data_IF_550650141637
#
_entry.id   IF_550650141637
#
_cell.length_a   1.000
_cell.length_b   1.000
_cell.length_c   1.000
_cell.angle_alpha   90.00
_cell.angle_beta   90.00
_cell.angle_gamma   90.00
#
_symmetry.space_group_name_H-M   'P 1'
#
loop_
_entity.id
_entity.type
_entity.pdbx_description
1 polymer ?
#
# COMPACT_ATOMS: atom_id res chain seq x y z
N UNK A 1 47.00 -14.27 -25.56
CA UNK A 1 46.09 -13.45 -25.35
C UNK A 1 45.15 -14.11 -25.77
N UNK A 2 44.31 -14.37 -24.74
CA UNK A 2 42.45 -15.07 -24.83
C UNK A 2 41.71 -14.43 -24.42
N UNK A 3 40.74 -14.71 -25.44
CA UNK A 3 39.54 -13.62 -25.70
C UNK A 3 38.88 -14.39 -24.64
N UNK A 4 38.48 -13.62 -23.64
CA UNK A 4 37.36 -13.98 -22.82
C UNK A 4 36.23 -14.20 -23.34
N UNK A 5 35.24 -15.34 -23.29
CA UNK A 5 33.66 -15.31 -23.73
C UNK A 5 32.77 -14.16 -23.10
N UNK A 6 31.90 -13.88 -24.17
CA UNK A 6 31.08 -13.04 -24.28
C UNK A 6 30.05 -13.65 -23.75
N UNK A 7 30.12 -12.86 -22.08
CA UNK A 7 28.63 -13.53 -21.25
C UNK A 7 27.03 -13.17 -22.32
N UNK A 8 26.97 -14.19 -22.99
CA UNK A 8 25.08 -13.79 -23.46
C UNK A 8 24.49 -13.04 -22.65
N UNK A 9 23.89 -11.89 -22.71
CA UNK A 9 22.74 -11.11 -21.69
C UNK A 9 22.00 -12.47 -21.71
N UNK A 10 21.26 -12.89 -20.79
CA UNK A 10 20.14 -13.38 -20.35
C UNK A 10 19.05 -12.38 -20.39
N UNK A 11 18.17 -13.03 -21.19
CA UNK A 11 16.70 -12.35 -21.62
C UNK A 11 15.98 -11.66 -20.23
N UNK A 12 16.48 -10.36 -20.02
CA UNK A 12 15.73 -9.44 -19.23
C UNK A 12 14.46 -8.94 -20.24
N UNK A 13 13.57 -9.75 -20.14
CA UNK A 13 11.67 -9.51 -20.55
C UNK A 13 11.59 -8.24 -20.10
N UNK A 14 11.02 -7.32 -21.62
CA UNK A 14 10.72 -6.08 -20.93
C UNK A 14 10.27 -5.78 -19.90
N UNK A 15 10.15 -5.46 -19.04
CA UNK A 15 9.43 -4.73 -17.88
C UNK A 15 8.19 -4.15 -18.19
N UNK A 16 6.76 -4.57 -18.32
CA UNK A 16 6.22 -3.18 -19.08
C UNK A 16 5.46 -2.51 -17.72
N UNK A 17 5.80 -1.11 -18.02
CA UNK A 17 5.71 -0.23 -17.10
C UNK A 17 3.98 0.09 -16.79
N UNK A 18 2.97 -0.35 -17.28
CA UNK A 18 1.55 -0.13 -17.06
C UNK A 18 1.00 -1.51 -16.92
N UNK A 19 0.29 -1.75 -15.43
CA UNK A 19 -0.34 -2.58 -15.07
C UNK A 19 -2.37 -1.92 -14.52
N UNK A 20 -2.80 -2.63 -15.23
CA UNK A 20 -4.59 -2.20 -14.79
C UNK A 20 -4.88 -2.28 -13.40
N UNK A 21 -5.57 -0.86 -13.02
CA UNK A 21 -6.14 -0.93 -11.66
C UNK A 21 -6.95 -2.06 -11.36
N UNK A 22 -7.39 -3.06 -11.88
CA UNK A 22 -8.44 -4.27 -11.83
C UNK A 22 -7.42 -5.55 -11.21
N UNK A 23 -6.20 -5.62 -11.97
CA UNK A 23 -4.90 -6.53 -12.34
C UNK A 23 -4.59 -6.49 -10.98
N UNK A 24 -4.07 -5.15 -10.24
CA UNK A 24 -3.87 -4.45 -8.87
C UNK A 24 -4.62 -4.87 -8.01
N UNK A 25 -5.79 -4.79 -8.00
CA UNK A 25 -6.93 -5.48 -7.08
C UNK A 25 -7.07 -6.82 -6.92
N UNK A 26 -6.75 -7.57 -7.91
CA UNK A 26 -6.39 -9.11 -7.97
C UNK A 26 -5.19 -9.52 -6.94
N UNK A 27 -4.42 -8.95 -7.00
CA UNK A 27 -3.07 -9.13 -6.53
C UNK A 27 -3.39 -8.78 -4.80
N UNK A 28 -4.05 -7.75 -4.48
CA UNK A 28 -4.56 -7.07 -3.56
C UNK A 28 -5.39 -8.03 -2.70
N UNK A 29 -5.92 -8.03 -3.43
CA UNK A 29 -6.95 -9.24 -2.36
C UNK A 29 -6.24 -10.86 -2.54
N UNK A 30 -5.06 -10.97 -3.04
CA UNK A 30 -4.97 -12.52 -2.43
C UNK A 30 -3.85 -11.94 -1.33
N UNK A 31 -3.20 -11.15 -1.09
CA UNK A 31 -1.90 -10.46 -0.33
C UNK A 31 -3.01 -10.09 0.74
N UNK A 32 -3.94 -9.20 0.48
CA UNK A 32 -4.94 -9.44 1.75
C UNK A 32 -5.61 -10.52 2.27
N UNK A 33 -5.94 -11.95 1.94
CA UNK A 33 -5.94 -12.98 2.21
C UNK A 33 -5.06 -14.16 3.19
N UNK A 34 -3.94 -13.62 2.15
CA UNK A 34 -3.23 -13.86 2.94
C UNK A 34 -2.47 -13.51 4.48
N UNK A 35 -2.07 -12.21 4.46
CA UNK A 35 -2.60 -11.59 5.76
C UNK A 35 -3.18 -12.06 6.70
N UNK A 36 -4.36 -12.26 6.25
CA UNK A 36 -5.41 -12.42 7.79
C UNK A 36 -5.47 -13.73 7.84
N UNK A 37 -5.00 -14.66 7.01
CA UNK A 37 -4.63 -15.93 7.56
C UNK A 37 -2.94 -16.42 8.35
N UNK A 38 -2.55 -15.57 8.05
CA UNK A 38 -0.76 -15.39 8.62
C UNK A 38 -0.82 -14.41 10.35
N UNK A 39 -1.32 -13.76 9.82
CA UNK A 39 -1.16 -12.53 11.19
C UNK A 39 -2.91 -11.82 11.59
N UNK A 40 -3.64 -12.82 12.09
CA UNK A 40 -4.68 -13.13 12.39
C UNK A 40 -5.25 -11.45 13.10
N UNK A 41 -4.16 -11.22 14.42
CA UNK A 41 -4.13 -10.41 15.36
C UNK A 41 -3.11 -9.33 15.23
N UNK A 42 -2.15 -9.72 14.34
CA UNK A 42 -0.64 -8.46 14.19
C UNK A 42 -1.23 -8.01 12.98
N UNK A 43 -1.36 -6.67 13.07
CA UNK A 43 -1.89 -5.51 12.28
C UNK A 43 -0.42 -4.56 12.46
N UNK A 44 0.65 -4.68 12.99
CA UNK A 44 1.56 -3.33 13.18
C UNK A 44 2.66 -4.21 11.74
N UNK A 45 2.67 -5.53 11.88
CA UNK A 45 3.74 -6.43 10.76
C UNK A 45 3.00 -6.32 9.31
N UNK A 46 1.54 -5.70 9.55
CA UNK A 46 1.02 -5.76 7.72
C UNK A 46 1.37 -5.03 6.77
N UNK A 47 1.97 -3.83 7.16
CA UNK A 47 2.28 -3.17 6.06
C UNK A 47 3.69 -3.51 5.61
N UNK A 48 4.70 -3.92 6.30
CA UNK A 48 6.02 -4.29 5.34
C UNK A 48 5.54 -5.45 4.67
N UNK A 49 5.54 -6.70 5.50
CA UNK A 49 4.76 -7.91 4.55
C UNK A 49 3.97 -7.87 3.31
N UNK A 50 3.10 -6.93 3.59
CA UNK A 50 2.41 -6.40 1.95
C UNK A 50 3.23 -5.84 1.02
N UNK A 51 3.99 -4.86 1.62
CA UNK A 51 5.12 -4.13 0.03
C UNK A 51 5.38 -5.26 -0.79
N UNK A 52 6.68 -6.18 0.08
CA UNK A 52 7.35 -7.01 0.02
C UNK A 52 6.40 -8.42 -1.08
N UNK A 53 4.95 -8.86 -0.68
CA UNK A 53 4.10 -9.35 -1.14
C UNK A 53 4.22 -8.79 -2.34
N UNK A 54 3.25 -7.51 -2.57
CA UNK A 54 2.91 -6.91 -3.65
C UNK A 54 4.12 -6.46 -4.83
N UNK A 55 5.21 -6.21 -4.56
CA UNK A 55 6.26 -6.53 -5.07
C UNK A 55 6.38 -7.68 -5.59
N UNK A 56 6.80 -8.51 -5.21
CA UNK A 56 7.00 -10.00 -5.69
C UNK A 56 6.19 -10.33 -6.62
N UNK A 57 4.47 -10.39 -6.46
CA UNK A 57 3.28 -10.16 -7.77
C UNK A 57 3.66 -9.36 -8.95
N UNK A 58 4.08 -8.16 -8.36
CA UNK A 58 4.23 -7.09 -9.47
C UNK A 58 5.27 -7.67 -10.60
N UNK A 59 6.50 -8.20 -9.87
CA UNK A 59 7.65 -8.60 -10.73
C UNK A 59 7.46 -10.16 -11.51
N UNK A 60 6.54 -10.64 -10.71
CA UNK A 60 5.78 -12.07 -11.56
C UNK A 60 5.18 -11.37 -12.84
N UNK A 61 4.50 -10.91 -12.85
CA UNK A 61 3.56 -10.28 -13.93
C UNK A 61 4.14 -9.25 -14.38
N UNK A 62 5.74 -9.02 -14.60
CA UNK A 62 7.01 -8.25 -15.56
C UNK A 62 6.48 -6.70 -15.01
N UNK A 63 5.79 -6.21 -13.67
CA UNK A 63 5.79 -5.22 -13.76
C UNK A 63 7.44 -4.36 -12.55
N UNK A 64 7.87 -3.32 -13.78
CA UNK A 64 8.44 -2.54 -12.47
C UNK A 64 8.32 -2.21 -11.20
N UNK A 65 8.72 -2.20 -10.34
CA UNK A 65 7.90 -1.69 -9.05
C UNK A 65 9.08 -1.70 -7.64
N UNK A 66 8.95 -0.79 -6.88
CA UNK A 66 10.12 -0.73 -5.39
C UNK A 66 9.72 -0.44 -4.37
N UNK A 67 9.45 -1.39 -3.44
CA UNK A 67 9.39 -1.09 -2.22
C UNK A 67 9.58 0.12 -1.56
N UNK A 68 8.85 1.18 -1.05
CA UNK A 68 9.15 2.51 -0.58
C UNK A 68 9.09 2.53 1.10
N UNK A 69 10.07 2.94 1.92
CA UNK A 69 10.12 3.15 3.01
C UNK A 69 9.69 4.55 3.31
N UNK A 70 9.30 5.04 4.80
CA UNK A 70 8.29 6.63 4.66
C UNK A 70 7.53 6.53 5.95
N UNK A 71 7.10 7.46 5.56
CA UNK A 71 6.05 8.37 6.83
C UNK A 71 4.51 8.13 6.02
N UNK A 72 3.52 7.91 6.59
CA UNK A 72 2.10 7.91 5.68
C UNK A 72 1.22 8.22 6.80
N UNK A 73 0.51 9.05 6.52
CA UNK A 73 -1.03 9.92 7.22
C UNK A 73 -2.43 9.95 6.61
N UNK A 74 -3.12 9.52 7.25
CA UNK A 74 -4.41 10.07 6.26
C UNK A 74 -5.60 10.81 7.21
N UNK A 75 -6.26 10.90 6.86
CA UNK A 75 -7.57 11.42 7.17
C UNK A 75 -8.41 10.33 7.40
N UNK A 76 -8.82 10.10 8.61
CA UNK A 76 -9.56 9.12 9.23
C UNK A 76 -10.84 9.27 9.61
N UNK A 77 -12.12 8.77 9.88
CA UNK A 77 -13.41 9.34 10.02
C UNK A 77 -13.92 8.43 11.27
N UNK A 78 -14.87 8.85 11.70
CA UNK A 78 -15.36 7.75 12.84
C UNK A 78 -16.81 7.33 12.47
N UNK A 79 -16.71 6.09 12.88
CA UNK A 79 -17.99 5.29 11.80
C UNK A 79 -19.55 6.37 12.12
N UNK A 80 -19.51 7.11 13.19
CA UNK A 80 -20.66 7.66 13.11
C UNK A 80 -20.83 9.32 12.19
N UNK A 81 -19.67 9.14 11.97
CA UNK A 81 -19.14 10.56 11.03
C UNK A 81 -18.97 11.93 12.01
N UNK A 82 -19.29 11.98 12.70
CA UNK A 82 -19.16 13.06 14.31
C UNK A 82 -17.98 13.50 14.31
N UNK A 83 -16.65 12.71 14.04
CA UNK A 83 -15.29 13.25 14.42
C UNK A 83 -14.24 12.92 12.97
N UNK A 84 -13.34 13.57 12.58
CA UNK A 84 -12.19 12.84 12.08
C UNK A 84 -11.22 13.53 12.89
N UNK A 85 -9.67 12.68 12.52
CA UNK A 85 -8.20 12.94 12.62
C UNK A 85 -7.38 12.55 11.69
N UNK A 86 -6.48 13.47 12.09
CA UNK A 86 -5.30 12.42 10.77
C UNK A 86 -4.52 11.76 11.67
N UNK A 87 -4.06 10.14 10.95
CA UNK A 87 -3.86 8.97 11.79
C UNK A 87 -3.42 8.20 10.47
N UNK A 88 -1.73 7.96 11.30
CA UNK A 88 -1.23 6.65 10.21
C UNK A 88 0.55 6.57 10.92
N UNK A 89 1.26 6.30 10.52
CA UNK A 89 2.54 5.84 10.71
C UNK A 89 3.76 7.15 10.41
N UNK A 90 3.24 7.94 11.65
CA UNK A 90 4.49 9.24 11.68
C UNK A 90 5.73 9.03 12.82
N UNK A 91 5.56 8.14 13.33
CA UNK A 91 6.54 7.63 14.78
C UNK A 91 6.86 6.43 14.90
N UNK A 92 8.34 6.33 14.97
CA UNK A 92 8.41 4.72 15.13
C UNK A 92 9.81 4.83 15.93
N UNK A 93 10.48 3.43 16.78
CA UNK A 93 11.72 3.36 17.11
C UNK A 93 12.74 2.83 14.96
N UNK A 94 11.49 2.39 14.68
CA UNK A 94 12.37 1.90 12.94
C UNK A 94 12.68 3.16 11.89
N UNK A 95 13.69 2.46 11.07
CA UNK A 95 13.92 3.45 9.99
C UNK A 95 12.41 4.53 9.45
N UNK A 96 12.52 3.76 8.85
CA UNK A 96 10.94 4.14 8.64
C UNK A 96 9.77 3.12 9.15
N UNK A 97 8.56 4.52 9.52
CA UNK A 97 7.65 3.41 10.18
C UNK A 97 6.43 3.21 9.24
N UNK A 98 6.84 3.43 7.94
CA UNK A 98 5.83 2.39 7.30
C UNK A 98 6.54 2.31 5.80
N UNK A 99 5.76 1.19 5.33
CA UNK A 99 6.00 0.43 3.56
C UNK A 99 5.14 0.34 3.07
N UNK A 100 5.28 0.97 1.56
CA UNK A 100 3.99 0.81 0.47
C UNK A 100 4.79 0.41 -0.53
N UNK A 101 4.78 0.04 -2.09
CA UNK A 101 5.20 0.02 -3.22
C UNK A 101 4.67 0.79 -4.19
N UNK A 102 5.27 1.33 -4.86
CA UNK A 102 5.37 2.63 -6.17
C UNK A 102 5.90 1.64 -7.61
N UNK A 103 5.40 2.21 -8.43
CA UNK A 103 5.56 2.01 -9.79
C UNK A 103 5.99 3.06 -10.67
N UNK A 104 6.27 3.47 -12.04
CA UNK A 104 6.56 4.45 -12.52
C UNK A 104 5.07 5.07 -12.39
N UNK A 105 4.90 4.35 -12.12
CA UNK A 105 2.61 5.67 -12.51
C UNK A 105 1.98 5.30 -11.10
N UNK A 106 2.19 4.85 -10.44
CA UNK A 106 1.11 4.28 -9.24
C UNK A 106 1.98 4.39 -7.97
N UNK A 107 1.00 4.86 -6.55
CA UNK A 107 1.30 4.48 -5.14
C UNK A 107 0.43 2.97 -5.18
N UNK A 108 0.76 2.13 -4.28
CA UNK A 108 0.23 0.94 -4.17
C UNK A 108 0.53 0.58 -3.00
N UNK A 109 -0.57 0.51 -1.80
CA UNK A 109 -1.00 0.59 -0.53
C UNK A 109 -1.76 0.19 0.18
N UNK A 110 -2.11 -0.98 0.84
CA UNK A 110 -2.92 -1.33 2.03
C UNK A 110 -3.08 -0.79 3.30
N UNK A 111 -1.78 -0.02 3.90
CA UNK A 111 -1.61 0.60 4.88
C UNK A 111 -3.23 1.76 5.41
N UNK A 112 -3.82 1.90 4.63
CA UNK A 112 -4.95 2.90 4.45
C UNK A 112 -6.20 1.88 5.21
N UNK A 113 -6.27 1.47 4.14
CA UNK A 113 -7.20 0.01 4.42
C UNK A 113 -7.31 -1.07 5.94
N UNK A 114 -5.56 -0.92 6.11
CA UNK A 114 -5.52 -1.38 8.16
C UNK A 114 -5.35 -0.55 8.92
N UNK A 115 -5.78 0.68 8.90
CA UNK A 115 -5.64 1.73 9.96
C UNK A 115 -6.79 1.48 10.82
N UNK A 116 -8.06 1.29 10.52
CA UNK A 116 -9.31 1.04 11.51
C UNK A 116 -8.95 0.24 12.28
N UNK A 117 -8.14 -0.83 12.22
CA UNK A 117 -7.74 -2.06 13.52
C UNK A 117 -6.85 -1.63 14.25
N UNK A 118 -5.89 -0.21 13.89
CA UNK A 118 -5.22 0.18 15.15
C UNK A 118 -5.54 1.06 15.55
N UNK A 119 -6.63 1.95 15.51
CA UNK A 119 -7.00 2.97 15.94
C UNK A 119 -8.06 3.18 17.46
N UNK A 120 -7.60 4.27 18.17
CA UNK A 120 -8.37 3.87 19.57
C UNK A 120 -9.59 4.04 19.38
N UNK A 121 -10.42 4.45 18.53
CA UNK A 121 -12.30 4.55 18.42
C UNK A 121 -12.58 3.95 16.65
N UNK A 122 -13.87 3.14 16.85
CA UNK A 122 -14.20 2.98 15.41
C UNK A 122 -14.21 3.64 14.09
N UNK A 123 -13.17 3.46 13.27
CA UNK A 123 -13.01 4.26 12.12
C UNK A 123 -14.11 3.72 11.02
N UNK A 124 -14.35 4.56 10.21
CA UNK A 124 -15.04 3.85 8.68
C UNK A 124 -14.01 3.25 8.25
N UNK A 125 -14.53 2.04 7.65
CA UNK A 125 -13.12 1.29 6.31
C UNK A 125 -12.97 2.07 5.53
N UNK A 126 -11.61 2.16 5.22
CA UNK A 126 -10.70 3.41 3.83
C UNK A 126 -10.58 2.00 3.12
N UNK A 127 -10.46 2.18 1.53
CA UNK A 127 -10.34 1.99 0.63
C UNK A 127 -8.41 1.47 0.51
N UNK A 128 -8.13 0.49 0.11
CA UNK A 128 -6.60 0.46 -0.05
C UNK A 128 -6.37 1.88 -1.01
N UNK A 129 -5.15 2.00 -1.14
CA UNK A 129 -4.34 2.81 -2.05
C UNK A 129 -3.72 2.46 -3.89
N UNK A 130 -4.23 3.09 -4.90
CA UNK A 130 -3.56 2.08 -6.00
C UNK A 130 -3.70 3.32 -6.90
N UNK A 131 -3.24 4.88 -6.18
CA UNK A 131 -3.24 6.25 -6.73
C UNK A 131 -2.09 6.55 -8.04
N UNK A 132 -2.58 7.26 -9.07
CA UNK A 132 -2.15 8.06 -9.69
C UNK A 132 -1.07 8.72 -9.75
N UNK A 133 0.03 8.83 -10.27
CA UNK A 133 1.11 9.78 -9.78
C UNK A 133 1.43 10.79 -10.13
N UNK A 134 0.25 10.74 -11.62
CA UNK A 134 0.12 11.39 -12.32
C UNK A 134 -0.73 13.10 -11.99
N UNK A 135 -1.86 12.47 -10.67
CA UNK A 135 -2.52 13.27 -10.15
C UNK A 135 -1.99 13.32 -8.66
N UNK A 136 -2.42 14.82 -8.12
CA UNK A 136 -2.23 15.13 -6.78
C UNK A 136 -2.85 14.52 -5.62
N UNK A 137 -2.22 14.14 -4.36
CA UNK A 137 -3.00 13.37 -3.71
C UNK A 137 -3.57 14.68 -2.49
N UNK A 138 -5.63 14.16 -2.45
CA UNK A 138 -5.99 14.71 -1.72
C UNK A 138 -4.84 15.23 -0.30
N UNK A 139 -5.43 16.73 0.18
CA UNK A 139 -4.93 17.33 1.64
C UNK A 139 -5.03 16.17 2.98
N UNK A 140 -6.07 15.37 2.74
CA UNK A 140 -5.95 14.27 3.79
C UNK A 140 -5.68 12.98 3.64
N UNK A 141 -4.03 13.12 2.53
CA UNK A 141 -3.77 11.73 2.43
C UNK A 141 -2.12 12.19 2.29
N UNK A 142 -1.17 12.05 3.10
CA UNK A 142 0.21 12.45 2.88
C UNK A 142 1.87 11.21 2.99
N UNK A 143 2.27 11.27 1.91
CA UNK A 143 3.51 10.30 2.05
C UNK A 143 4.34 10.97 1.97
N UNK A 144 5.47 10.68 2.44
CA UNK A 144 6.95 11.42 2.77
C UNK A 144 7.84 10.31 2.37
N UNK A 145 8.30 10.46 1.43
CA UNK A 145 9.38 9.10 0.85
C UNK A 145 10.95 9.44 1.56
N UNK A 146 11.59 8.77 2.84
CA UNK A 146 12.29 8.47 3.72
C UNK A 146 13.38 7.45 2.41
N UNK A 147 13.04 6.54 2.03
CA UNK A 147 14.12 5.76 1.47
C UNK A 147 13.16 4.89 0.20
N UNK A 148 14.15 4.64 -0.85
CA UNK A 148 13.59 3.30 -2.05
C UNK A 148 14.36 2.63 -1.37
N UNK A 149 13.76 1.39 -1.36
CA UNK A 149 14.55 -0.11 -1.20
C UNK A 149 14.98 -0.52 -2.58
N UNK A 150 15.99 -1.00 -2.53
CA UNK A 150 16.98 -1.44 -3.38
C UNK A 150 15.95 -3.05 -4.14
N UNK A 151 15.87 -3.53 -5.12
CA UNK A 151 15.31 -4.96 -5.42
C UNK A 151 15.48 -5.63 -4.79
N UNK A 152 17.18 -5.93 -4.52
CA UNK A 152 18.00 -7.09 -3.90
C UNK A 152 17.97 -6.99 -2.16
N UNK A 153 16.92 -5.69 -1.78
CA UNK A 153 16.82 -5.69 0.28
C UNK A 153 16.15 -6.72 0.30
N UNK A 154 16.83 -7.31 1.22
CA UNK A 154 16.16 -8.02 2.29
C UNK A 154 14.87 -7.35 3.54
N UNK A 155 14.30 -8.35 3.73
CA UNK A 155 13.45 -7.94 4.52
C UNK A 155 13.70 -7.36 6.16
N UNK A 156 14.69 -8.46 6.10
CA UNK A 156 15.28 -8.01 7.84
C UNK A 156 16.64 -8.66 8.13
N UNK A 157 17.58 -8.14 8.55
CA UNK A 157 19.06 -9.08 8.98
C UNK A 157 18.76 -10.33 9.49
N UNK A 158 17.61 -10.29 10.22
CA UNK A 158 17.11 -11.70 11.32
C UNK A 158 16.55 -12.38 10.69
N UNK A 159 17.53 -13.89 10.45
CA UNK A 159 17.48 -15.26 9.52
C UNK A 159 15.93 -15.55 9.52
N UNK A 160 15.14 -15.58 10.72
CA UNK A 160 14.32 -16.18 11.19
C UNK A 160 13.09 -14.93 10.69
N UNK A 161 13.12 -14.21 10.88
CA UNK A 161 12.18 -13.06 10.33
C UNK A 161 11.74 -12.99 9.10
N UNK A 162 13.43 -13.12 8.28
CA UNK A 162 13.50 -13.10 6.79
C UNK A 162 12.85 -14.43 6.20
N UNK A 163 12.90 -15.66 6.74
CA UNK A 163 12.12 -16.96 6.10
C UNK A 163 10.80 -16.62 6.37
N UNK A 164 10.15 -15.97 7.56
CA UNK A 164 9.17 -15.72 7.73
C UNK A 164 8.31 -15.02 6.73
N UNK A 165 9.25 -14.10 5.87
CA UNK A 165 8.81 -13.34 4.73
C UNK A 165 8.90 -13.87 3.59
N UNK A 166 10.18 -14.47 3.36
CA UNK A 166 10.16 -15.42 2.27
C UNK A 166 9.05 -16.54 2.16
N UNK A 167 8.40 -16.93 3.46
CA UNK A 167 7.29 -18.17 3.25
C UNK A 167 6.12 -17.13 3.12
N UNK A 168 5.84 -16.43 3.63
CA UNK A 168 4.63 -15.49 3.23
C UNK A 168 4.46 -14.87 1.49
N UNK A 169 5.50 -14.33 1.18
CA UNK A 169 5.44 -14.14 -0.37
C UNK A 169 5.00 -15.68 -1.01
N UNK A 170 6.14 -16.49 -0.98
CA UNK A 170 5.88 -17.63 -1.52
C UNK A 170 4.58 -18.30 -1.20
N UNK A 171 3.86 -18.25 -0.51
CA UNK A 171 2.06 -18.17 0.04
C UNK A 171 1.23 -17.48 -1.28
N UNK A 172 1.88 -16.26 -1.05
CA UNK A 172 1.25 -15.16 -2.08
C UNK A 172 1.23 -15.70 -3.70
N UNK A 173 2.62 -15.86 -3.99
CA UNK A 173 2.74 -16.34 -5.45
C UNK A 173 1.76 -17.41 -5.91
N UNK A 174 2.20 -18.38 -4.92
CA UNK A 174 1.24 -19.77 -5.40
C UNK A 174 -0.26 -19.32 -5.53
N UNK A 175 -0.60 -18.70 -4.52
CA UNK A 175 -2.34 -18.35 -4.58
C UNK A 175 -2.74 -17.86 -5.34
N UNK A 176 -2.14 -16.19 -6.35
CA UNK A 176 -2.13 -15.64 -7.13
C UNK A 176 -2.81 -16.04 -8.86
N UNK A 177 -2.94 -17.32 -8.36
CA UNK A 177 -3.63 -17.87 -10.23
C UNK A 177 -5.14 -18.22 -9.85
N UNK A 178 -5.70 -17.88 -8.29
CA UNK A 178 -7.07 -17.64 -7.95
C UNK A 178 -7.98 -16.69 -8.03
N UNK A 179 -7.45 -15.67 -8.47
CA UNK A 179 -7.82 -14.46 -8.89
C UNK A 179 -9.32 -13.86 -7.75
N UNK A 180 -8.38 -13.64 -6.84
CA UNK A 180 -9.57 -12.85 -5.17
C UNK A 180 -9.47 -11.82 -5.50
N UNK A 181 -10.86 -11.17 -5.82
CA UNK A 181 -10.80 -9.21 -5.95
C UNK A 181 -10.93 -8.91 -4.59
N UNK A 182 -10.13 -7.89 -4.50
CA UNK A 182 -10.02 -6.77 -3.04
C UNK A 182 -11.72 -6.75 -3.08
N UNK A 183 -12.10 -7.09 -1.34
CA UNK A 183 -13.34 -6.74 -0.95
C UNK A 183 -14.02 -5.78 -1.52
N UNK A 184 -13.32 -4.52 -1.47
CA UNK A 184 -13.91 -3.34 -1.36
C UNK A 184 -13.21 -2.50 -2.57
N UNK A 185 -13.39 -1.56 -3.37
CA UNK A 185 -13.24 -0.54 -4.28
C UNK A 185 -11.84 -0.39 -4.14
N UNK A 186 -10.91 0.27 -5.15
CA UNK A 186 -9.83 0.79 -5.01
C UNK A 186 -9.81 2.14 -5.05
N UNK A 187 -8.72 3.22 -4.66
CA UNK A 187 -8.60 4.79 -4.36
C UNK A 187 -7.61 4.49 -5.61
N UNK A 188 -8.07 4.97 -6.82
CA UNK A 188 -7.54 4.96 -8.02
C UNK A 188 -6.87 6.63 -8.76
N UNK A 189 -7.50 7.33 -8.17
CA UNK A 189 -7.87 8.21 -8.28
C UNK A 189 -8.62 9.89 -7.91
N UNK A 190 -8.82 10.49 -8.83
CA UNK A 190 -10.19 11.74 -8.25
C UNK A 190 -11.34 11.34 -8.77
N UNK A 191 -11.09 10.57 -10.21
CA UNK A 191 -12.29 10.18 -10.31
C UNK A 191 -13.05 8.94 -9.35
N UNK A 192 -12.37 8.31 -9.02
CA UNK A 192 -12.71 7.52 -7.84
C UNK A 192 -13.67 8.16 -6.75
N UNK A 193 -12.52 8.83 -6.32
CA UNK A 193 -13.03 9.97 -5.07
C UNK A 193 -14.40 10.66 -5.08
N UNK A 194 -14.75 11.05 -6.56
CA UNK A 194 -15.86 11.26 -7.03
C UNK A 194 -16.94 10.21 -7.00
N UNK A 195 -16.91 9.05 -7.77
CA UNK A 195 -18.09 8.20 -7.39
C UNK A 195 -17.94 7.34 -6.62
N UNK A 196 -17.26 7.64 -5.28
CA UNK A 196 -17.28 7.49 -4.02
C UNK A 196 -18.63 8.25 -3.18
N UNK A 197 -18.12 9.46 -3.61
CA UNK A 197 -18.92 10.54 -2.61
C UNK A 197 -20.29 10.71 -3.30
N UNK A 198 -20.65 10.17 -4.74
CA UNK A 198 -21.91 9.97 -5.23
C UNK A 198 -22.70 9.01 -4.76
N UNK A 199 -21.83 7.66 -4.46
CA UNK A 199 -22.20 6.33 -3.74
C UNK A 199 -22.15 6.68 -2.61
N UNK A 200 -22.02 7.67 -1.86
CA UNK A 200 -22.33 7.73 -0.07
C UNK A 200 -21.52 7.60 1.09
N UNK A 201 -20.15 7.10 0.07
CA UNK A 201 -19.11 6.45 1.02
C UNK A 201 -18.78 7.71 2.40
N UNK A 202 -18.99 7.04 3.69
CA UNK A 202 -18.48 7.96 4.44
C UNK A 202 -17.43 8.50 4.49
N UNK A 203 -16.27 7.68 4.15
CA UNK A 203 -14.59 7.90 4.57
C UNK A 203 -14.48 9.30 3.30
N UNK A 204 -14.81 8.93 2.40
CA UNK A 204 -14.79 10.26 1.04
C UNK A 204 -15.61 11.35 1.30
N UNK A 205 -16.83 11.30 2.14
CA UNK A 205 -17.74 12.60 2.45
C UNK A 205 -17.24 13.25 3.43
N UNK A 206 -16.10 12.48 4.20
CA UNK A 206 -15.28 13.27 5.72
C UNK A 206 -14.02 14.11 4.69
N UNK A 207 -13.30 13.33 3.74
CA UNK A 207 -12.64 13.86 2.75
C UNK A 207 -12.55 15.32 1.90
N UNK A 208 -13.85 15.01 1.57
CA UNK A 208 -14.63 16.07 0.78
C UNK A 208 -14.40 17.48 1.59
N UNK A 209 -15.32 17.28 3.07
CA UNK A 209 -15.47 18.77 4.44
C UNK A 209 -14.25 18.80 4.30
N UNK A 210 -12.81 17.79 4.60
CA UNK A 210 -11.64 18.10 4.72
C UNK A 210 -10.80 18.95 3.78
N UNK A 211 -11.27 18.83 2.82
CA UNK A 211 -10.86 19.36 1.51
C UNK A 211 -11.04 20.77 1.33
N UNK A 212 -12.50 21.32 1.94
CA UNK A 212 -13.31 22.78 1.87
C UNK A 212 -12.79 22.90 2.97
N UNK A 213 -11.33 22.72 4.10
CA UNK A 213 -11.70 23.53 5.40
C UNK A 213 -10.44 24.35 5.08
N UNK A 214 -10.62 26.02 5.59
CA UNK A 214 -9.48 26.73 5.41
C UNK A 214 -8.43 25.86 6.22
N UNK A 215 -7.27 26.16 5.29
CA UNK A 215 -5.66 25.60 6.11
C UNK A 215 -5.81 26.34 7.10
N UNK A 216 -5.22 25.20 8.08
CA UNK A 216 -5.32 25.85 9.65
C UNK A 216 -6.52 25.21 10.65
N UNK A 217 -7.55 24.29 10.16
CA UNK A 217 -8.14 23.69 10.69
C UNK A 217 -8.25 22.63 11.06
N UNK A 218 -7.56 22.60 12.76
CA UNK A 218 -6.85 21.63 13.30
C UNK A 218 -7.52 20.16 13.37
N UNK A 219 -7.49 18.92 12.24
CA UNK A 219 -7.54 17.93 12.38
C UNK A 219 -6.73 17.50 13.04
N UNK A 220 -7.72 16.88 14.74
CA UNK A 220 -6.93 16.70 15.87
C UNK A 220 -5.90 15.69 15.89
N UNK A 221 -4.56 16.18 16.01
CA UNK A 221 -3.19 15.00 15.30
C UNK A 221 -3.60 14.40 17.24
N UNK A 222 -4.33 13.22 17.00
CA UNK A 222 -3.94 12.05 18.22
C UNK A 222 -2.82 11.23 17.72
N UNK A 223 -2.05 11.30 18.36
CA UNK A 223 -0.38 10.48 18.31
C UNK A 223 -0.62 9.47 19.66
#
# INVERSE_FOLDING_TARGET
MGRAPVLRDADAGALHENIEAERIGQLLGVVLTCLLETFPRDFFRRCAFSAYAIRALLARDGVGSHAVGGRFTSLVVSRHGDRYALQGFESGPERFPHLWVATANRIIDLGPYFLPWGSPFPLQLMPPLVWSRSEPLPKGLHYEVIEVLSDNATFSSDPDVQRQADEFVSRCLAAAPTSVPFPYWLATGQAALIHADAAGDAWVKGLVQFERAPDGTDAQRQS
#
